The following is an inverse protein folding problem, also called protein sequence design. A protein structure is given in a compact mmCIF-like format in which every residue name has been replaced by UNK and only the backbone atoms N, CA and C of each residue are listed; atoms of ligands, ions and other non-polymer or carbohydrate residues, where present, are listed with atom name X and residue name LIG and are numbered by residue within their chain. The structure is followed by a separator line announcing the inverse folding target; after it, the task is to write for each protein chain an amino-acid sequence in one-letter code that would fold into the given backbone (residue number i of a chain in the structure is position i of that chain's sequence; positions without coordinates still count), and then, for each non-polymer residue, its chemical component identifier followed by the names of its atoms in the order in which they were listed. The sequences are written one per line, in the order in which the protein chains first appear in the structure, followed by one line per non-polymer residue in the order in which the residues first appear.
data_IF_669734885763
#
_entry.id   IF_669734885763
#
_cell.length_a   1.000
_cell.length_b   1.000
_cell.length_c   1.000
_cell.angle_alpha   90.00
_cell.angle_beta   90.00
_cell.angle_gamma   90.00
#
_symmetry.space_group_name_H-M   'P 1'
#
loop_
_entity.id
_entity.type
_entity.pdbx_description
1 polymer ?
#
# COMPACT_ATOMS: atom_id res chain seq x y z
N UNK A 1 -28.34 8.05 5.94
CA UNK A 1 -28.22 8.61 4.93
C UNK A 1 -26.83 7.36 4.49
N UNK A 2 -26.64 6.43 3.26
CA UNK A 2 -25.59 5.56 3.22
C UNK A 2 -24.39 5.93 2.61
N UNK A 3 -23.02 5.88 3.29
CA UNK A 3 -22.03 6.00 2.49
C UNK A 3 -21.01 5.22 1.76
N UNK A 4 -20.75 5.63 0.24
CA UNK A 4 -20.32 4.93 -0.51
C UNK A 4 -18.82 5.19 -0.24
N UNK A 5 -17.89 3.43 -0.12
CA UNK A 5 -16.45 3.78 0.39
C UNK A 5 -16.48 2.83 -1.32
N UNK A 6 -15.11 3.56 -1.62
CA UNK A 6 -14.61 3.34 -2.39
C UNK A 6 -12.27 2.63 -2.31
N UNK A 7 -12.22 1.85 -2.18
CA UNK A 7 -11.23 0.90 -1.61
C UNK A 7 -10.49 1.04 -2.67
N UNK A 8 -9.49 1.30 -3.24
CA UNK A 8 -7.86 1.54 -4.26
C UNK A 8 -6.74 1.44 -3.57
N UNK A 9 -6.27 0.14 -3.84
CA UNK A 9 -4.61 -0.11 -3.86
C UNK A 9 -3.60 0.44 -4.84
N UNK A 10 -2.61 0.92 -3.91
CA UNK A 10 -1.61 1.53 -4.30
C UNK A 10 -0.99 0.90 -5.82
N UNK A 11 -0.32 1.87 -6.54
CA UNK A 11 0.05 1.00 -7.93
C UNK A 11 1.52 0.11 -7.55
N UNK A 12 1.98 -0.22 -8.83
CA UNK A 12 3.18 -1.22 -8.61
C UNK A 12 4.49 -0.54 -8.07
N UNK A 13 5.27 -0.62 -6.99
CA UNK A 13 6.44 0.29 -6.50
C UNK A 13 7.63 -1.05 -7.24
N UNK A 14 8.71 -0.38 -6.93
CA UNK A 14 10.14 -1.09 -7.37
C UNK A 14 10.43 -2.57 -6.38
N UNK A 15 9.91 -2.38 -5.14
CA UNK A 15 9.78 -3.40 -4.12
C UNK A 15 8.70 -4.89 -4.83
N UNK A 16 7.65 -4.35 -5.23
CA UNK A 16 6.60 -4.94 -5.66
C UNK A 16 7.68 -6.41 -7.14
N UNK A 17 8.37 -5.44 -7.57
CA UNK A 17 8.86 -6.22 -8.74
C UNK A 17 9.97 -7.04 -8.03
N UNK A 18 11.16 -6.56 -7.09
CA UNK A 18 11.80 -7.09 -6.21
C UNK A 18 11.45 -8.04 -5.54
N UNK A 19 10.29 -7.95 -5.11
CA UNK A 19 9.57 -9.35 -4.20
C UNK A 19 9.78 -9.14 -3.04
N UNK A 20 10.30 -7.85 -2.63
CA UNK A 20 10.55 -7.26 -1.35
C UNK A 20 9.51 -7.23 -0.05
N UNK A 21 9.29 -7.20 0.75
CA UNK A 21 7.92 -6.89 1.46
C UNK A 21 7.90 -5.19 1.87
N UNK A 22 7.11 -4.84 2.15
CA UNK A 22 6.88 -3.26 2.06
C UNK A 22 6.89 -3.08 3.43
N UNK A 23 5.52 -3.21 4.13
CA UNK A 23 4.75 -2.82 5.24
C UNK A 23 4.85 -1.44 5.31
N UNK A 24 5.48 -0.46 6.13
CA UNK A 24 5.49 0.61 6.25
C UNK A 24 7.09 1.34 5.85
N UNK A 25 7.39 0.15 5.14
CA UNK A 25 9.06 0.58 4.32
C UNK A 25 8.64 1.54 3.17
N UNK A 26 9.58 2.11 2.46
CA UNK A 26 9.36 3.31 2.08
C UNK A 26 9.93 3.04 0.53
N UNK A 27 8.85 2.60 -0.34
CA UNK A 27 9.38 2.13 -1.95
C UNK A 27 8.26 3.35 -2.75
N UNK A 28 8.87 3.67 -4.00
CA UNK A 28 8.17 4.04 -5.43
C UNK A 28 7.40 3.50 -5.73
N UNK A 29 6.65 4.34 -6.27
CA UNK A 29 6.13 4.38 -7.89
C UNK A 29 6.68 3.42 -8.91
N UNK A 30 7.03 2.87 -9.94
CA UNK A 30 7.31 2.33 -11.25
C UNK A 30 6.21 3.14 -12.32
N UNK A 31 7.51 3.68 -13.34
CA UNK A 31 6.52 4.01 -15.11
C UNK A 31 5.14 2.60 -14.79
N UNK A 32 4.90 1.91 -14.82
CA UNK A 32 3.99 1.21 -14.51
C UNK A 32 3.16 1.31 -14.09
N UNK A 33 3.41 1.53 -12.63
CA UNK A 33 2.10 1.95 -11.39
C UNK A 33 1.62 3.77 -11.45
N UNK A 34 2.46 4.01 -11.95
CA UNK A 34 1.78 5.60 -11.79
C UNK A 34 1.06 5.81 -13.80
N UNK A 35 1.81 4.67 -14.66
CA UNK A 35 -0.11 4.32 -15.55
C UNK A 35 -0.96 3.42 -14.95
N UNK A 36 -0.81 2.66 -14.47
CA UNK A 36 -2.11 1.94 -13.90
C UNK A 36 -3.09 2.82 -12.64
N UNK A 37 -2.02 3.29 -11.79
CA UNK A 37 -2.85 4.80 -11.06
C UNK A 37 -3.44 5.85 -11.72
N UNK A 38 -3.30 6.44 -12.60
CA UNK A 38 -3.82 7.12 -13.86
C UNK A 38 -4.90 6.52 -14.61
N UNK A 39 -4.66 5.83 -15.10
CA UNK A 39 -6.04 4.58 -15.53
C UNK A 39 -6.93 4.48 -14.73
N UNK A 40 -6.69 3.63 -13.21
CA UNK A 40 -7.95 3.95 -12.10
C UNK A 40 -8.39 5.44 -12.27
N UNK A 41 -7.64 6.59 -12.13
CA UNK A 41 -7.74 7.82 -12.03
C UNK A 41 -9.33 8.34 -12.74
N UNK A 42 -8.96 7.69 -14.26
CA UNK A 42 -9.49 8.04 -15.14
C UNK A 42 -11.21 7.32 -15.01
N UNK A 43 -11.10 5.69 -14.91
CA UNK A 43 -11.92 5.56 -14.50
C UNK A 43 -13.10 5.61 -13.20
N UNK A 44 -12.51 6.15 -12.58
CA UNK A 44 -12.45 6.80 -10.95
C UNK A 44 -13.70 8.34 -11.29
N UNK A 45 -13.27 8.45 -12.32
CA UNK A 45 -13.46 10.09 -13.26
C UNK A 45 -15.09 10.08 -13.04
N UNK A 46 -15.81 8.66 -13.60
CA UNK A 46 -17.47 8.86 -13.61
C UNK A 46 -17.77 8.70 -12.19
N UNK A 47 -17.82 8.22 -10.89
CA UNK A 47 -18.29 8.18 -9.82
C UNK A 47 -18.14 9.57 -9.25
N UNK A 48 -19.22 9.91 -8.58
CA UNK A 48 -19.51 10.67 -7.57
C UNK A 48 -18.64 10.75 -6.43
N UNK A 49 -16.90 11.30 -6.26
CA UNK A 49 -16.38 10.79 -5.33
C UNK A 49 -16.07 12.59 -4.81
N UNK A 50 -16.05 12.30 -3.55
CA UNK A 50 -16.51 13.73 -2.06
C UNK A 50 -14.92 13.85 -1.78
N UNK A 51 -14.31 12.87 -1.59
CA UNK A 51 -13.28 13.17 -0.46
C UNK A 51 -12.04 12.01 -0.83
N UNK A 52 -10.65 12.26 -1.11
CA UNK A 52 -9.63 11.02 -0.91
C UNK A 52 -8.54 11.15 0.37
N UNK A 53 -9.10 9.80 0.92
CA UNK A 53 -8.37 9.57 2.11
C UNK A 53 -7.26 8.84 1.58
N UNK A 54 -5.46 8.80 1.92
CA UNK A 54 -4.95 7.76 1.54
C UNK A 54 -4.00 7.47 3.02
N UNK A 55 -3.04 6.60 3.11
CA UNK A 55 -1.91 5.92 4.16
C UNK A 55 -1.10 7.19 4.17
N UNK A 56 -0.06 7.46 4.60
CA UNK A 56 0.86 8.63 4.66
C UNK A 56 1.98 8.19 4.36
N UNK A 57 2.15 6.83 3.54
CA UNK A 57 3.29 6.31 2.97
C UNK A 57 3.58 6.24 1.85
N UNK A 58 4.51 6.44 0.94
CA UNK A 58 5.55 7.10 0.23
C UNK A 58 4.30 6.58 -1.12
N UNK A 59 4.08 5.32 -0.98
CA UNK A 59 3.78 4.58 -2.34
C UNK A 59 2.09 5.02 -2.52
N UNK A 60 1.53 5.10 -1.29
CA UNK A 60 -0.03 5.51 -1.29
C UNK A 60 -0.24 7.11 -1.22
N UNK A 61 0.62 7.60 -0.87
CA UNK A 61 0.64 9.12 -1.00
C UNK A 61 0.81 8.72 -2.86
N UNK A 62 1.83 9.36 -3.69
CA UNK A 62 2.20 8.99 -5.04
C UNK A 62 0.85 8.77 -5.53
N UNK A 63 0.14 7.47 -5.41
CA UNK A 63 -1.19 7.14 -6.16
C UNK A 63 -2.41 7.97 -5.84
N UNK A 64 -2.32 8.27 -4.75
CA UNK A 64 -3.38 9.11 -4.59
C UNK A 64 -3.11 10.55 -5.15
N UNK A 65 -2.46 11.05 -5.04
CA UNK A 65 -2.38 12.82 -5.74
C UNK A 65 -2.50 12.66 -7.42
N UNK A 66 -1.88 11.27 -7.95
CA UNK A 66 -2.20 11.00 -8.93
C UNK A 66 -3.86 10.64 -9.51
N UNK A 67 -4.42 10.13 -8.60
CA UNK A 67 -6.26 10.52 -8.29
C UNK A 67 -6.78 11.54 -7.98
N UNK A 68 -5.97 12.44 -7.29
CA UNK A 68 -6.49 13.72 -6.69
C UNK A 68 -6.30 15.06 -7.98
N UNK A 69 -5.61 15.09 -8.93
CA UNK A 69 -5.16 15.50 -9.64
C UNK A 69 -6.11 15.41 -10.88
N UNK A 70 -6.87 14.57 -11.10
CA UNK A 70 -7.87 14.23 -12.24
C UNK A 70 -8.83 14.56 -11.80
N UNK A 71 -9.15 13.83 -10.44
CA UNK A 71 -10.65 14.16 -9.80
C UNK A 71 -10.67 15.85 -9.57
N UNK A 72 -9.65 16.59 -9.27
CA UNK A 72 -9.47 17.85 -8.82
C UNK A 72 -10.11 17.70 -7.55
N UNK A 73 -9.40 16.66 -6.65
CA UNK A 73 -9.50 17.20 -5.01
C UNK A 73 -8.06 17.15 -4.46
N UNK A 74 -8.43 17.43 -3.54
CA UNK A 74 -7.54 17.45 -1.89
C UNK A 74 -7.15 15.78 -1.54
N UNK A 75 -5.90 15.53 -1.20
CA UNK A 75 -5.30 14.29 -0.53
C UNK A 75 -5.70 14.73 1.30
N UNK A 76 -5.88 13.76 1.86
CA UNK A 76 -6.04 13.38 3.19
C UNK A 76 -5.29 12.69 3.77
N UNK A 77 -4.50 12.83 3.92
CA UNK A 77 -2.96 11.86 4.90
C UNK A 77 -3.56 11.26 5.94
N UNK A 78 -3.45 9.79 6.26
CA UNK A 78 -3.53 9.76 7.70
C UNK A 78 -2.87 8.27 7.53
N UNK A 79 -2.04 8.31 9.14
CA UNK A 79 -1.41 6.93 9.25
C UNK A 79 -2.36 5.78 9.90
N UNK A 80 -3.50 6.18 9.90
CA UNK A 80 -4.86 4.60 10.31
C UNK A 80 -4.96 4.02 9.28
N UNK A 81 -4.33 4.36 7.86
CA UNK A 81 -4.98 3.42 6.96
C UNK A 81 -3.61 2.60 6.58
N UNK A 82 -2.24 2.83 6.94
CA UNK A 82 -1.24 2.01 7.34
C UNK A 82 -1.00 0.48 6.60
N UNK A 83 -0.57 0.05 6.00
CA UNK A 83 -0.48 -1.47 6.00
C UNK A 83 0.16 -1.77 7.66
N UNK A 84 -0.05 -3.28 7.59
CA UNK A 84 0.46 -3.77 8.32
C UNK A 84 1.93 -3.47 8.20
N UNK A 85 2.89 -3.16 9.69
CA UNK A 85 4.25 -2.78 10.07
C UNK A 85 5.12 -4.44 9.91
N UNK A 86 5.61 -4.52 9.13
CA UNK A 86 6.72 -6.07 8.99
C UNK A 86 7.85 -5.77 9.54
N UNK A 87 8.69 -4.68 10.17
CA UNK A 87 9.94 -4.27 11.28
C UNK A 87 11.19 -5.29 10.23
N UNK A 88 11.73 -5.87 10.94
CA UNK A 88 12.84 -6.37 10.32
C UNK A 88 12.97 -6.97 9.05
N UNK A 89 11.68 -7.55 8.78
CA UNK A 89 11.27 -8.17 6.87
C UNK A 89 10.61 -6.89 6.49
N UNK A 90 10.79 -5.46 6.72
CA UNK A 90 10.95 -4.87 5.50
C UNK A 90 12.30 -4.63 5.01
N UNK A 91 11.99 -4.56 3.52
CA UNK A 91 13.10 -4.76 2.67
C UNK A 91 13.48 -6.01 1.90
N UNK A 92 13.29 -7.02 2.88
CA UNK A 92 13.42 -8.37 2.85
C UNK A 92 12.59 -9.33 1.68
N UNK A 93 13.17 -10.31 0.77
CA UNK A 93 12.69 -10.81 -0.13
C UNK A 93 11.95 -12.24 0.71
N UNK A 94 10.97 -12.34 -0.23
CA UNK A 94 10.42 -13.54 1.25
C UNK A 94 11.16 -15.31 1.34
N UNK A 95 11.53 -15.61 0.10
CA UNK A 95 12.93 -16.66 0.60
C UNK A 95 13.87 -16.13 2.27
N UNK A 96 13.81 -14.91 1.67
CA UNK A 96 15.29 -14.51 3.20
C UNK A 96 14.22 -14.68 4.19
N UNK A 97 12.93 -14.07 4.64
CA UNK A 97 11.97 -14.12 5.61
C UNK A 97 11.52 -15.92 6.17
N UNK A 98 11.54 -16.91 4.88
CA UNK A 98 11.71 -18.38 5.29
C UNK A 98 12.42 -18.28 6.01
N UNK A 99 14.05 -18.27 5.50
CA UNK A 99 15.20 -18.94 5.47
C UNK A 99 15.71 -18.49 7.11
N UNK A 100 15.46 -17.25 7.87
CA UNK A 100 16.01 -16.66 8.66
C UNK A 100 14.81 -16.60 9.72
N UNK A 101 13.64 -16.61 9.63
CA UNK A 101 12.64 -16.32 10.65
C UNK A 101 11.30 -16.84 10.19
N UNK A 102 12.35 -18.37 10.32
CA UNK A 102 10.99 -19.12 9.65
C UNK A 102 10.05 -19.74 10.91
N UNK A 103 10.42 -19.72 12.40
CA UNK A 103 9.49 -19.77 13.06
C UNK A 103 8.16 -18.46 13.21
N UNK A 104 8.66 -17.16 12.67
CA UNK A 104 7.75 -16.19 12.79
C UNK A 104 7.03 -16.46 11.89
N UNK A 105 7.59 -16.55 10.40
CA UNK A 105 6.86 -16.86 9.22
C UNK A 105 5.69 -17.56 9.24
N UNK A 106 5.83 -19.05 10.01
CA UNK A 106 4.67 -19.93 10.34
C UNK A 106 3.54 -19.73 11.02
N UNK A 107 3.85 -18.59 12.11
CA UNK A 107 3.26 -18.18 12.87
C UNK A 107 2.09 -16.86 12.59
N UNK A 108 3.12 -16.03 11.12
CA UNK A 108 2.16 -15.18 10.27
C UNK A 108 1.25 -16.06 9.65
N UNK A 109 1.63 -17.34 9.30
CA UNK A 109 0.53 -17.85 7.98
C UNK A 109 -0.22 -18.49 8.54
N UNK A 110 -0.02 -19.24 10.13
CA UNK A 110 -1.17 -20.13 10.51
C UNK A 110 -1.37 -19.68 11.77
N UNK A 111 -1.40 -18.55 12.04
CA UNK A 111 -2.29 -17.57 13.48
C UNK A 111 -1.52 -16.57 13.72
N UNK A 112 -1.86 -15.68 12.39
CA UNK A 112 -1.46 -14.31 12.51
C UNK A 112 -2.07 -12.94 13.78
N UNK A 113 -2.99 -13.66 14.46
CA UNK A 113 -3.26 -12.78 15.68
C UNK A 113 -2.24 -13.21 16.99
N UNK A 114 -0.97 -13.99 16.74
CA UNK A 114 0.05 -13.95 17.56
C UNK A 114 0.92 -13.48 16.83
N UNK A 115 1.09 -12.94 15.75
CA UNK A 115 2.28 -12.75 14.99
C UNK A 115 2.54 -11.12 16.00
N UNK A 116 4.24 -11.16 16.16
CA UNK A 116 4.85 -9.99 16.54
C UNK A 116 6.13 -10.00 15.61
N UNK A 117 6.58 -8.91 14.61
CA UNK A 117 7.73 -8.66 14.22
C UNK A 117 8.60 -7.80 15.04
N UNK A 118 10.18 -8.49 15.19
CA UNK A 118 11.16 -7.31 16.27
C UNK A 118 10.88 -6.31 15.19
N UNK A 119 11.25 -4.73 15.69
CA UNK A 119 11.52 -3.34 15.26
C UNK A 119 10.54 -2.61 14.90
#
# INVERSE_FOLDING_TARGET
MANTFYIVRHGETNWNILGKTQGHGNSNLTEKGIEQATTLAESMSKYPIDYIYSSDLGRAVETANILADVLNLEVNETNALREMGFGVWEGLLMDEIKENYADMYNIWRNTPHLFDVPG
#
